data_IF_899320870712
#
_entry.id   IF_899320870712
#
_cell.length_a   1.000
_cell.length_b   1.000
_cell.length_c   1.000
_cell.angle_alpha   90.00
_cell.angle_beta   90.00
_cell.angle_gamma   90.00
#
_symmetry.space_group_name_H-M   'P 1'
#
loop_
_entity.id
_entity.type
_entity.pdbx_description
1 polymer ?
#
# COMPACT_ATOMS: atom_id res chain seq x y z
N UNK A 1 19.00 9.82 1.69
CA UNK A 1 19.60 8.39 1.74
C UNK A 1 18.47 7.02 1.79
N UNK A 2 17.36 6.53 1.43
CA UNK A 2 16.77 5.51 1.80
C UNK A 2 17.79 4.18 2.34
N UNK A 3 17.87 3.94 3.12
CA UNK A 3 18.30 2.61 3.43
C UNK A 3 17.94 0.86 3.01
N UNK A 4 18.60 0.87 2.13
CA UNK A 4 19.02 -0.35 1.20
C UNK A 4 18.76 -1.67 1.97
N UNK A 5 19.16 -1.62 2.73
CA UNK A 5 18.80 -2.76 3.67
C UNK A 5 17.56 -3.37 3.67
N UNK A 6 16.33 -2.29 3.88
CA UNK A 6 14.94 -2.92 4.04
C UNK A 6 14.44 -3.66 2.81
N UNK A 7 15.22 -3.55 1.70
CA UNK A 7 15.06 -4.54 0.77
C UNK A 7 15.65 -5.76 0.05
N UNK A 8 16.32 -5.73 1.16
CA UNK A 8 17.29 -6.96 0.83
C UNK A 8 16.59 -7.81 2.13
N UNK A 9 15.43 -8.39 2.14
CA UNK A 9 14.57 -9.31 3.03
C UNK A 9 15.14 -10.69 2.88
N UNK A 10 15.83 -11.19 3.70
CA UNK A 10 16.59 -12.83 3.84
C UNK A 10 15.66 -13.61 3.13
N UNK A 11 15.90 -14.77 2.16
CA UNK A 11 14.96 -15.39 1.56
C UNK A 11 14.38 -16.39 2.79
N UNK A 12 15.45 -16.76 3.64
CA UNK A 12 15.36 -17.73 4.89
C UNK A 12 14.63 -16.73 6.20
N UNK A 13 14.11 -15.91 6.15
CA UNK A 13 13.15 -15.06 7.37
C UNK A 13 12.17 -15.16 7.27
N UNK A 14 11.64 -16.49 6.91
CA UNK A 14 10.29 -16.87 6.91
C UNK A 14 10.25 -17.55 8.43
N UNK A 15 8.96 -17.59 8.83
CA UNK A 15 8.86 -18.94 10.27
C UNK A 15 8.95 -20.34 9.85
N UNK A 16 9.44 -20.76 10.54
CA UNK A 16 10.20 -22.75 10.28
C UNK A 16 8.58 -23.17 10.02
N UNK A 17 8.39 -23.95 8.97
CA UNK A 17 7.46 -25.18 9.51
C UNK A 17 7.28 -25.62 10.86
N UNK A 18 5.58 -25.72 10.94
CA UNK A 18 5.18 -25.85 12.23
C UNK A 18 5.78 -24.80 13.85
N UNK A 19 6.50 -23.75 13.73
CA UNK A 19 6.82 -22.92 14.88
C UNK A 19 5.31 -22.59 14.99
N UNK A 20 4.42 -22.16 14.85
CA UNK A 20 3.33 -22.17 15.91
C UNK A 20 2.84 -23.02 16.81
N UNK A 21 3.41 -24.42 16.55
CA UNK A 21 3.08 -25.52 17.47
C UNK A 21 4.06 -25.52 18.32
N UNK A 22 5.16 -25.00 18.15
CA UNK A 22 6.15 -25.15 19.49
C UNK A 22 6.78 -23.50 19.84
N UNK A 23 6.39 -22.53 19.08
CA UNK A 23 6.05 -21.34 19.97
C UNK A 23 5.43 -21.56 21.38
N UNK A 24 5.30 -20.29 22.00
CA UNK A 24 4.78 -20.24 23.36
C UNK A 24 3.52 -19.85 23.10
N UNK A 25 2.49 -20.88 23.97
CA UNK A 25 0.54 -20.30 23.43
C UNK A 25 0.43 -19.05 23.42
N UNK A 26 -0.29 -18.26 22.98
CA UNK A 26 -1.10 -17.20 22.72
C UNK A 26 0.28 -16.32 22.79
N UNK A 27 1.38 -16.23 21.74
CA UNK A 27 2.67 -15.49 21.18
C UNK A 27 2.31 -14.37 20.66
N UNK A 28 1.15 -14.04 19.57
CA UNK A 28 0.58 -13.46 19.08
C UNK A 28 -0.84 -13.31 19.11
N UNK A 29 -1.31 -12.39 18.88
CA UNK A 29 -2.82 -11.20 19.19
C UNK A 29 -3.51 -12.11 18.37
N UNK A 30 -3.08 -12.31 17.19
CA UNK A 30 -3.86 -13.71 16.14
C UNK A 30 -4.65 -15.04 16.94
N UNK A 31 -3.34 -15.56 17.43
CA UNK A 31 -3.49 -16.81 18.09
C UNK A 31 -4.69 -16.83 19.42
N UNK A 32 -5.14 -15.35 19.97
CA UNK A 32 -6.13 -15.31 21.34
C UNK A 32 -7.53 -14.83 20.06
N UNK A 33 -8.47 -15.60 20.93
CA UNK A 33 -10.08 -15.21 20.80
C UNK A 33 -9.99 -13.35 20.67
N UNK A 34 -10.53 -13.34 19.16
CA UNK A 34 -11.50 -12.26 19.43
C UNK A 34 -11.96 -10.99 20.89
N UNK A 35 -11.34 -10.34 20.65
CA UNK A 35 -12.22 -9.04 22.22
C UNK A 35 -13.43 -8.88 21.87
N UNK A 36 -14.07 -8.66 20.25
CA UNK A 36 -15.31 -7.90 19.99
C UNK A 36 -15.60 -9.45 19.02
N UNK A 37 -16.51 -9.77 19.34
CA UNK A 37 -17.17 -10.88 18.43
C UNK A 37 -18.52 -10.33 17.55
N UNK A 38 -19.48 -9.68 18.25
CA UNK A 38 -20.92 -8.64 18.13
C UNK A 38 -20.15 -7.33 16.83
N UNK A 39 -21.08 -7.27 15.43
CA UNK A 39 -20.65 -6.61 14.28
C UNK A 39 -21.19 -5.24 15.02
N UNK A 40 -22.06 -5.29 15.22
CA UNK A 40 -22.58 -3.72 15.81
C UNK A 40 -21.51 -3.38 16.77
N UNK A 41 -21.13 -3.91 18.48
CA UNK A 41 -20.34 -3.51 18.78
C UNK A 41 -19.00 -2.78 18.60
N UNK A 42 -18.63 -4.00 17.09
CA UNK A 42 -17.02 -3.28 16.24
C UNK A 42 -17.48 -2.62 15.58
N UNK A 43 -19.05 -2.22 15.18
CA UNK A 43 -19.06 -0.86 14.10
C UNK A 43 -19.00 0.54 15.05
N UNK A 44 -19.63 0.08 16.61
CA UNK A 44 -19.71 1.13 17.25
C UNK A 44 -18.35 1.70 17.68
N UNK A 45 -17.33 0.70 18.13
CA UNK A 45 -15.83 0.99 18.61
C UNK A 45 -15.38 1.66 17.29
N UNK A 46 -15.59 1.34 15.89
CA UNK A 46 -15.31 2.03 14.93
C UNK A 46 -15.61 3.41 14.27
N UNK A 47 -16.56 3.44 14.53
CA UNK A 47 -17.25 5.11 14.78
C UNK A 47 -16.80 6.02 15.40
N UNK A 48 -16.81 5.69 17.07
CA UNK A 48 -15.89 6.34 17.77
C UNK A 48 -14.49 6.28 17.64
N UNK A 49 -13.55 5.52 17.09
CA UNK A 49 -12.64 5.78 16.46
C UNK A 49 -11.67 6.84 15.09
N UNK A 50 -12.92 7.05 14.37
CA UNK A 50 -12.79 8.01 13.24
C UNK A 50 -13.64 8.97 13.39
N UNK A 51 -14.55 9.38 14.38
CA UNK A 51 -15.38 10.40 15.02
C UNK A 51 -14.23 11.40 15.71
N UNK A 52 -13.03 10.87 16.59
CA UNK A 52 -12.47 11.31 17.24
C UNK A 52 -11.99 12.16 16.48
N UNK A 53 -11.24 14.07 16.79
CA UNK A 53 -11.51 14.67 16.12
C UNK A 53 -10.03 15.21 14.96
N UNK A 54 -9.12 14.61 15.86
CA UNK A 54 -7.93 13.95 15.01
C UNK A 54 -7.95 13.21 13.79
N UNK A 55 -8.07 11.86 14.63
CA UNK A 55 -8.91 11.04 13.11
C UNK A 55 -9.73 11.32 12.13
N UNK A 56 -10.74 12.20 12.61
CA UNK A 56 -11.47 12.76 11.11
C UNK A 56 -10.76 13.75 10.35
N UNK A 57 -9.81 14.69 10.91
CA UNK A 57 -9.03 15.40 10.24
C UNK A 57 -7.77 14.81 9.39
N UNK A 58 -7.58 13.72 9.79
CA UNK A 58 -6.79 13.00 9.22
C UNK A 58 -7.14 12.43 7.93
N UNK A 59 -8.40 11.75 8.27
CA UNK A 59 -8.98 11.12 7.55
C UNK A 59 -9.51 11.97 6.06
N UNK A 60 -9.66 12.83 6.62
CA UNK A 60 -10.31 13.95 5.65
C UNK A 60 -8.62 14.87 4.55
N UNK A 61 -7.72 14.70 5.49
CA UNK A 61 -7.05 14.60 4.80
C UNK A 61 -6.24 13.91 3.36
N UNK A 62 -6.13 12.35 4.08
CA UNK A 62 -6.13 11.01 3.10
C UNK A 62 -7.10 10.93 2.28
N UNK A 63 -8.35 11.42 2.15
CA UNK A 63 -9.59 11.12 1.41
C UNK A 63 -9.10 12.73 0.05
N UNK A 64 -8.05 14.23 0.73
CA UNK A 64 -7.93 14.85 -0.01
C UNK A 64 -7.20 14.81 -1.08
N UNK A 65 -6.32 13.97 -1.05
CA UNK A 65 -4.79 13.47 -1.40
C UNK A 65 -5.32 12.14 -2.40
N UNK A 66 -6.74 11.76 -2.13
CA UNK A 66 -6.96 10.68 -3.57
C UNK A 66 -6.76 9.26 -2.90
N UNK A 67 -6.79 9.16 -0.87
CA UNK A 67 -6.95 7.78 -0.86
C UNK A 67 -8.21 7.41 -1.03
N UNK A 68 -8.79 5.96 -1.07
CA UNK A 68 -9.95 5.82 -1.80
C UNK A 68 -10.42 5.23 -0.01
N UNK A 69 -12.12 5.77 0.10
CA UNK A 69 -12.69 5.30 1.38
C UNK A 69 -12.25 3.64 1.81
N UNK A 70 -12.21 2.46 0.86
CA UNK A 70 -12.08 1.32 0.78
C UNK A 70 -10.71 0.91 1.45
N UNK A 71 -9.40 1.68 1.08
CA UNK A 71 -8.38 1.69 1.66
C UNK A 71 -8.09 2.19 3.19
N UNK A 72 -8.71 3.26 3.39
CA UNK A 72 -9.03 3.88 4.80
C UNK A 72 -9.58 3.05 5.73
N UNK A 73 -10.67 2.49 5.31
CA UNK A 73 -11.53 1.52 6.24
C UNK A 73 -10.93 0.21 6.00
N UNK A 74 -10.06 -0.64 5.23
CA UNK A 74 -9.33 -1.59 5.53
C UNK A 74 -8.46 -1.81 6.15
N UNK A 75 -7.35 -0.53 5.90
CA UNK A 75 -6.80 -0.22 7.13
C UNK A 75 -7.05 -0.08 8.36
N UNK A 76 -8.06 0.13 8.45
CA UNK A 76 -8.12 0.30 10.17
C UNK A 76 -8.58 -0.68 10.33
N UNK A 77 -9.52 -1.58 9.80
CA UNK A 77 -10.28 -3.13 10.10
C UNK A 77 -8.64 -4.23 10.17
N UNK A 78 -7.88 -4.12 9.29
CA UNK A 78 -6.92 -4.87 9.25
C UNK A 78 -5.40 -4.60 10.70
N UNK A 79 -5.93 -3.64 11.27
CA UNK A 79 -5.07 -2.97 12.39
C UNK A 79 -5.81 -3.93 13.21
N UNK A 80 -7.00 -3.29 13.33
CA UNK A 80 -8.12 -4.22 14.47
C UNK A 80 -7.96 -5.80 14.65
N UNK A 81 -7.72 -6.35 13.46
CA UNK A 81 -7.47 -7.80 13.42
C UNK A 81 -5.97 -7.86 14.07
N UNK A 82 -5.03 -6.94 13.86
CA UNK A 82 -3.63 -7.71 13.73
C UNK A 82 -3.18 -7.58 15.61
N UNK A 83 -4.12 -6.78 16.20
CA UNK A 83 -4.02 -6.09 17.39
C UNK A 83 -5.09 -7.32 18.42
N UNK A 84 -6.03 -8.45 17.50
CA UNK A 84 -6.82 -9.13 17.84
C UNK A 84 -8.17 -8.59 18.83
N UNK A 85 -8.10 -7.51 18.47
CA UNK A 85 -9.61 -6.85 18.15
C UNK A 85 -10.80 -7.61 18.28
N UNK A 86 -10.63 -7.51 17.07
CA UNK A 86 -11.98 -8.15 16.32
C UNK A 86 -11.45 -9.42 15.31
N UNK A 87 -12.18 -10.20 14.85
CA UNK A 87 -11.71 -11.28 14.22
C UNK A 87 -11.78 -11.22 12.73
N UNK A 88 -11.62 -11.73 12.06
CA UNK A 88 -11.01 -11.31 10.42
C UNK A 88 -13.08 -11.50 9.79
N UNK A 89 -13.54 -12.16 10.33
CA UNK A 89 -15.00 -12.34 9.41
C UNK A 89 -15.88 -11.13 10.05
N UNK A 90 -16.04 -10.69 11.25
CA UNK A 90 -16.17 -9.52 11.77
C UNK A 90 -15.69 -7.96 11.11
N UNK A 91 -14.14 -7.95 10.92
CA UNK A 91 -13.49 -6.83 10.08
C UNK A 91 -14.31 -6.48 8.98
N UNK A 92 -14.58 -8.16 8.13
CA UNK A 92 -15.06 -7.73 7.07
C UNK A 92 -16.59 -7.41 7.07
N UNK A 93 -17.16 -8.20 7.84
CA UNK A 93 -19.18 -7.17 8.00
C UNK A 93 -19.03 -6.19 8.18
N UNK A 94 -18.50 -5.81 9.23
CA UNK A 94 -18.02 -4.34 9.61
C UNK A 94 -17.85 -2.89 8.41
N UNK A 95 -16.89 -3.49 7.13
CA UNK A 95 -17.08 -2.34 6.10
C UNK A 95 -17.95 -1.70 5.54
N UNK A 96 -18.83 -2.72 5.10
CA UNK A 96 -20.07 -1.72 4.55
C UNK A 96 -20.84 -0.59 5.46
N UNK A 97 -21.09 -0.72 6.31
CA UNK A 97 -21.77 0.49 7.06
C UNK A 97 -20.69 1.56 7.43
N UNK A 98 -19.80 1.03 7.64
CA UNK A 98 -18.25 1.90 8.07
C UNK A 98 -18.31 2.83 6.59
N UNK A 99 -17.68 2.15 5.12
CA UNK A 99 -17.42 3.24 4.18
C UNK A 99 -18.78 4.23 4.47
N UNK A 100 -19.90 4.27 4.74
CA UNK A 100 -20.82 5.17 4.73
C UNK A 100 -20.28 6.19 5.82
N UNK A 101 -19.94 5.94 6.95
CA UNK A 101 -19.05 6.80 7.84
C UNK A 101 -18.18 7.93 7.23
N UNK A 102 -17.34 6.62 6.22
CA UNK A 102 -16.33 7.92 6.09
C UNK A 102 -16.76 8.50 4.84
N UNK A 103 -18.00 7.83 4.24
CA UNK A 103 -18.22 9.27 3.16
C UNK A 103 -18.77 10.18 3.58
N UNK A 104 -19.49 10.08 4.93
CA UNK A 104 -20.12 11.25 5.56
C UNK A 104 -19.46 12.29 6.06
N UNK A 105 -17.87 11.93 6.41
CA UNK A 105 -16.76 12.88 6.61
C UNK A 105 -16.62 13.25 5.44
N UNK A 106 -16.04 12.98 3.99
CA UNK A 106 -15.66 13.27 3.12
C UNK A 106 -16.92 14.44 2.33
N UNK A 107 -17.93 13.88 2.74
CA UNK A 107 -19.36 14.98 2.36
C UNK A 107 -18.95 16.11 2.68
N UNK A 108 -19.01 16.11 4.45
CA UNK A 108 -18.96 17.60 5.65
C UNK A 108 -17.97 17.99 5.39
N UNK A 109 -16.63 17.43 4.45
CA UNK A 109 -15.54 18.55 4.00
C UNK A 109 -15.65 19.20 3.07
N UNK A 110 -16.85 18.62 2.09
CA UNK A 110 -16.79 18.98 0.28
C UNK A 110 -15.69 18.01 -0.33
N UNK A 111 -15.35 17.07 -0.02
CA UNK A 111 -14.48 16.29 -1.04
C UNK A 111 -15.23 14.98 -1.46
N UNK A 112 -14.80 15.43 -2.66
CA UNK A 112 -15.12 13.95 -3.43
C UNK A 112 -14.11 12.89 -4.12
N UNK A 113 -14.69 11.35 -2.65
CA UNK A 113 -13.72 10.55 -2.50
C UNK A 113 -13.89 9.74 -3.38
N UNK A 114 -12.54 8.91 -3.90
CA UNK A 114 -12.52 7.72 -4.36
C UNK A 114 -13.03 6.19 -3.58
N UNK A 115 -14.52 6.15 -3.83
CA UNK A 115 -15.37 5.25 -2.87
C UNK A 115 -14.25 3.84 -2.88
N UNK A 116 -14.11 2.98 -4.35
CA UNK A 116 -13.72 1.96 -3.78
C UNK A 116 -12.31 2.00 -5.28
N UNK A 117 -10.88 1.18 -4.77
CA UNK A 117 -10.25 0.75 -5.30
C UNK A 117 -10.41 0.15 -6.98
N UNK A 118 -10.75 0.88 -7.89
CA UNK A 118 -10.32 0.17 -9.20
C UNK A 118 -9.03 -0.56 -10.28
N UNK A 119 -9.11 -1.61 -10.45
CA UNK A 119 -7.74 -1.61 -11.40
C UNK A 119 -7.74 -0.91 -12.91
N UNK A 120 -6.93 -0.53 -13.29
CA UNK A 120 -6.65 -0.07 -14.21
C UNK A 120 -7.00 -0.53 -15.47
N UNK A 121 -8.18 -0.62 -16.50
CA UNK A 121 -8.67 -1.37 -17.29
C UNK A 121 -7.48 -1.59 -18.77
N UNK A 122 -6.88 -0.31 -18.79
CA UNK A 122 -5.68 -0.06 -19.47
C UNK A 122 -4.53 -0.04 -18.89
N UNK A 123 -3.80 -1.08 -19.39
CA UNK A 123 -1.76 -0.92 -19.25
C UNK A 123 -1.40 0.45 -19.09
N UNK A 124 -0.88 1.02 -17.98
CA UNK A 124 0.00 2.15 -17.98
C UNK A 124 0.98 2.67 -19.09
N UNK A 125 0.67 3.56 -19.85
CA UNK A 125 1.51 3.35 -21.07
C UNK A 125 3.09 4.24 -20.14
N UNK A 126 4.18 3.95 -21.51
CA UNK A 126 5.24 4.10 -20.79
C UNK A 126 5.56 5.64 -20.70
N UNK A 127 5.05 6.50 -21.24
CA UNK A 127 4.92 7.79 -21.38
C UNK A 127 4.31 8.49 -19.83
N UNK A 128 3.43 7.64 -19.83
CA UNK A 128 2.28 7.87 -18.23
C UNK A 128 3.39 7.62 -16.96
N UNK A 129 3.85 6.54 -17.14
CA UNK A 129 4.98 5.77 -16.32
C UNK A 129 6.16 6.98 -15.91
N UNK A 130 6.81 7.39 -17.24
CA UNK A 130 7.82 8.02 -17.17
C UNK A 130 7.69 9.63 -16.10
N UNK A 131 6.08 9.92 -16.83
CA UNK A 131 5.64 10.96 -16.28
C UNK A 131 5.37 10.98 -14.67
N UNK A 132 4.77 10.09 -14.21
CA UNK A 132 4.55 9.70 -13.15
C UNK A 132 5.75 9.84 -11.66
N UNK A 133 7.05 8.76 -12.44
CA UNK A 133 8.09 8.54 -11.71
C UNK A 133 8.54 10.19 -11.86
N UNK A 134 9.13 10.81 -12.52
CA UNK A 134 9.22 12.49 -12.43
C UNK A 134 8.89 13.14 -11.55
N UNK A 135 7.35 12.62 -11.36
CA UNK A 135 6.72 13.30 -10.30
C UNK A 135 6.70 12.61 -9.14
N UNK A 136 6.98 11.27 -8.54
CA UNK A 136 6.81 10.91 -7.41
C UNK A 136 8.03 10.37 -6.68
N UNK A 137 9.32 10.37 -7.62
CA UNK A 137 10.86 9.61 -7.81
C UNK A 137 11.57 10.48 -8.53
N UNK A 138 12.06 11.73 -8.44
CA UNK A 138 12.70 12.04 -9.32
C UNK A 138 14.34 11.84 -9.53
N UNK A 139 14.77 11.24 -8.36
CA UNK A 139 16.39 10.78 -8.77
C UNK A 139 16.36 9.33 -9.24
N UNK A 140 15.19 8.73 -8.94
CA UNK A 140 15.12 7.40 -10.03
C UNK A 140 14.97 7.50 -11.27
N UNK A 141 14.10 8.35 -11.89
CA UNK A 141 14.12 9.12 -12.87
C UNK A 141 14.97 9.40 -13.54
N UNK A 142 16.32 10.15 -13.22
CA UNK A 142 17.42 10.63 -13.52
C UNK A 142 18.26 9.47 -13.67
N UNK A 143 18.35 8.74 -12.97
CA UNK A 143 18.95 7.15 -13.13
C UNK A 143 18.88 6.33 -13.94
N UNK A 144 17.65 6.08 -14.58
CA UNK A 144 17.01 5.23 -15.83
C UNK A 144 17.43 6.18 -17.04
N UNK A 145 17.41 7.64 -16.78
CA UNK A 145 17.74 8.35 -18.08
C UNK A 145 19.35 8.03 -18.10
N UNK A 146 20.22 7.91 -17.18
CA UNK A 146 21.67 8.23 -17.45
C UNK A 146 21.97 6.63 -17.90
N UNK A 147 21.30 5.86 -17.57
CA UNK A 147 21.01 4.14 -17.43
C UNK A 147 20.77 4.57 -19.41
N UNK A 148 19.68 4.22 -19.76
CA UNK A 148 19.75 4.82 -20.95
C UNK A 148 20.30 5.43 -21.80
N UNK A 149 21.08 6.38 -21.66
CA UNK A 149 21.97 7.46 -22.32
C UNK A 149 23.60 6.17 -22.05
N UNK A 150 23.90 5.91 -21.31
CA UNK A 150 24.96 4.37 -20.75
C UNK A 150 24.80 3.74 -22.06
N UNK A 151 23.83 3.19 -22.29
CA UNK A 151 23.37 2.28 -23.07
C UNK A 151 23.70 2.58 -24.69
N UNK A 152 22.74 3.73 -24.85
CA UNK A 152 22.87 3.90 -26.22
C UNK A 152 24.71 4.31 -26.47
N UNK A 153 25.50 4.91 -25.92
CA UNK A 153 26.81 5.02 -26.07
C UNK A 153 27.59 3.74 -25.84
N UNK A 154 27.47 2.66 -25.45
CA UNK A 154 27.98 1.18 -25.73
C UNK A 154 27.65 0.78 -26.60
N UNK A 155 26.42 0.85 -27.11
CA UNK A 155 26.06 0.39 -28.70
C UNK A 155 26.46 0.83 -30.02
N UNK A 156 26.78 2.48 -29.57
CA UNK A 156 27.31 2.94 -30.68
C UNK A 156 29.08 2.43 -30.93
N UNK A 157 29.50 2.48 -29.57
CA UNK A 157 30.84 2.14 -29.78
C UNK A 157 31.21 0.78 -30.14
N UNK A 158 29.98 0.12 -30.10
CA UNK A 158 29.99 -1.16 -30.35
C UNK A 158 30.10 -1.70 -31.69
N UNK A 159 28.97 -0.82 -32.50
CA UNK A 159 28.93 -0.98 -34.25
C UNK A 159 30.18 -0.36 -34.53
N UNK A 160 30.71 0.88 -33.96
CA UNK A 160 31.81 1.38 -34.69
C UNK A 160 32.55 0.70 -34.43
N UNK A 161 33.42 0.06 -33.69
CA UNK A 161 34.21 -0.88 -33.46
C UNK A 161 33.92 -2.41 -34.64
N UNK A 162 32.76 -2.78 -34.56
CA UNK A 162 32.25 -3.74 -35.81
C UNK A 162 32.64 -3.93 -37.17
N UNK A 163 32.24 -2.23 -37.43
CA UNK A 163 32.82 -1.66 -39.08
C UNK A 163 34.14 -1.55 -38.84
N UNK A 164 35.12 -1.47 -38.08
CA UNK A 164 36.48 -1.30 -38.05
C UNK A 164 37.22 -3.06 -38.89
N UNK A 165 36.35 -3.97 -38.47
CA UNK A 165 36.97 -5.17 -38.48
C UNK A 165 36.42 -5.82 -39.97
N UNK A 166 35.86 -5.17 -40.68
CA UNK A 166 35.43 -5.18 -41.69
C UNK A 166 35.77 -4.66 -42.96
N UNK A 167 37.48 -3.89 -42.98
CA UNK A 167 38.03 -3.54 -43.91
C UNK A 167 39.46 -4.31 -43.41
N UNK A 168 39.62 -5.27 -43.51
CA UNK A 168 41.12 -5.87 -43.99
C UNK A 168 41.00 -6.83 -45.00
#
# INVERSE_FOLDING_TARGET
MLNTELLQRDPFDAPTPGQSLTDTPNKWQWEKPAEITDVNEAFDSFVDAVEDPVATETIAKLLYIGVSIESIVSSITLKLFGEGVISPDVAELVKPPAYNVVLKIANDNGITPKVFNGFPKAGVSDKEFLSLIKKLKPEEYTNILKQANDKDEKIINDMQNKQGFMVK
#
